data_IF_553541161720
#
_entry.id   IF_553541161720
#
_cell.length_a   1.000
_cell.length_b   1.000
_cell.length_c   1.000
_cell.angle_alpha   90.00
_cell.angle_beta   90.00
_cell.angle_gamma   90.00
#
_symmetry.space_group_name_H-M   'P 1'
#
loop_
_entity.id
_entity.type
_entity.pdbx_description
1 polymer ?
#
# COMPACT_ATOMS: atom_id res chain seq x y z
N UNK A 1 24.50 -9.83 -13.17
CA UNK A 1 24.04 -8.35 -13.46
C UNK A 1 25.02 -7.75 -12.90
N UNK A 2 25.62 -6.60 -13.59
CA UNK A 2 26.57 -5.60 -13.56
C UNK A 2 25.26 -4.46 -12.66
N UNK A 3 26.08 -3.85 -11.99
CA UNK A 3 25.01 -2.81 -11.33
C UNK A 3 25.88 -1.70 -11.05
N UNK A 4 26.21 -0.47 -11.17
CA UNK A 4 26.65 0.63 -10.83
C UNK A 4 26.51 1.49 -10.33
N UNK A 5 27.15 1.56 -9.04
CA UNK A 5 26.51 2.36 -7.74
C UNK A 5 27.31 3.86 -7.90
N UNK A 6 26.34 4.97 -7.28
CA UNK A 6 26.67 6.02 -7.52
C UNK A 6 27.68 6.32 -6.17
N UNK A 7 29.08 7.32 -6.52
CA UNK A 7 30.09 7.28 -5.21
C UNK A 7 29.01 7.30 -3.82
N UNK A 8 28.05 8.31 -3.74
CA UNK A 8 27.27 8.56 -2.22
C UNK A 8 26.71 6.68 -2.01
N UNK A 9 26.09 6.15 -3.11
CA UNK A 9 25.78 4.52 -2.98
C UNK A 9 26.73 3.64 -2.06
N UNK A 10 28.14 3.87 -2.67
CA UNK A 10 29.19 3.17 -2.42
C UNK A 10 29.70 3.74 -0.99
N UNK A 11 29.38 4.90 -0.78
CA UNK A 11 30.37 5.77 0.90
C UNK A 11 29.27 5.05 1.97
N UNK A 12 28.10 5.34 1.41
CA UNK A 12 26.90 4.60 2.83
C UNK A 12 26.98 3.18 2.87
N UNK A 13 27.16 2.21 1.93
CA UNK A 13 27.16 1.08 2.07
C UNK A 13 28.84 0.36 2.59
N UNK A 14 29.93 1.43 2.63
CA UNK A 14 30.75 1.23 3.10
C UNK A 14 30.98 1.47 4.66
N UNK A 15 30.18 2.71 4.95
CA UNK A 15 30.03 3.03 6.54
C UNK A 15 29.21 1.62 7.08
N UNK A 16 28.16 1.03 6.10
CA UNK A 16 27.22 0.41 6.65
C UNK A 16 28.14 -1.12 6.85
N UNK A 17 29.05 -1.23 6.69
CA UNK A 17 30.06 -2.66 6.68
C UNK A 17 30.82 -1.90 7.87
N UNK A 18 31.63 -0.87 8.25
CA UNK A 18 32.17 -0.51 9.11
C UNK A 18 31.43 -0.34 10.38
N UNK A 19 30.78 0.16 10.45
CA UNK A 19 29.68 -0.33 11.75
C UNK A 19 28.79 -1.64 11.61
N UNK A 20 29.41 -2.85 11.39
CA UNK A 20 28.84 -3.76 11.29
C UNK A 20 27.46 -4.42 11.00
N UNK A 21 26.57 -3.32 10.26
CA UNK A 21 24.95 -3.40 10.01
C UNK A 21 25.13 -4.66 8.79
N UNK A 22 26.26 -4.29 7.79
CA UNK A 22 26.07 -5.58 6.70
C UNK A 22 27.82 -6.15 6.66
N UNK A 23 27.40 -7.30 6.50
CA UNK A 23 28.86 -8.08 6.49
C UNK A 23 29.50 -7.63 4.67
N UNK A 24 29.06 -7.58 4.03
CA UNK A 24 29.42 -7.28 2.62
C UNK A 24 28.23 -6.36 1.70
N UNK A 25 28.80 -6.08 0.45
CA UNK A 25 27.82 -5.10 0.09
C UNK A 25 26.63 -5.66 -0.73
N UNK A 26 26.58 -7.25 -0.83
CA UNK A 26 25.10 -7.92 -1.86
C UNK A 26 23.95 -7.86 -0.36
N UNK A 27 24.77 -7.64 1.21
CA UNK A 27 23.49 -7.61 2.16
C UNK A 27 22.76 -6.51 1.70
N UNK A 28 23.27 -5.49 1.64
CA UNK A 28 22.76 -4.21 1.22
C UNK A 28 21.47 -3.80 0.37
N UNK A 29 22.28 -4.82 -1.01
CA UNK A 29 21.80 -5.06 -2.24
C UNK A 29 20.47 -5.50 -1.97
N UNK A 30 20.46 -6.90 -1.14
CA UNK A 30 19.02 -8.13 -1.21
C UNK A 30 17.95 -7.07 -0.63
N UNK A 31 18.90 -6.26 0.65
CA UNK A 31 17.58 -5.47 1.49
C UNK A 31 16.93 -4.21 0.41
N UNK A 32 17.82 -3.39 -0.31
CA UNK A 32 17.68 -2.39 -1.00
C UNK A 32 16.01 -3.21 -2.31
N UNK A 33 16.21 -4.31 -2.30
CA UNK A 33 15.77 -5.29 -3.63
C UNK A 33 14.64 -5.47 -2.79
N UNK A 34 14.57 -6.54 -1.94
CA UNK A 34 13.26 -6.72 -0.31
C UNK A 34 12.35 -5.49 -0.63
N UNK A 35 13.24 -4.50 0.11
CA UNK A 35 12.22 -2.94 -0.19
C UNK A 35 11.58 -2.15 -1.43
N UNK A 36 12.36 -2.48 -2.57
CA UNK A 36 11.69 -2.30 -3.69
C UNK A 36 10.47 -3.34 -3.96
N UNK A 37 10.37 -4.21 -3.75
CA UNK A 37 9.59 -5.94 -4.18
C UNK A 37 8.16 -5.21 -3.07
N UNK A 38 8.30 -4.80 -1.90
CA UNK A 38 7.67 -4.44 -1.22
C UNK A 38 6.61 -3.38 -1.68
N UNK A 39 7.11 -2.44 -2.44
CA UNK A 39 7.27 -1.18 -2.72
C UNK A 39 6.06 -1.58 -4.14
N UNK A 40 6.98 -2.54 -5.35
CA UNK A 40 6.08 -3.21 -6.51
C UNK A 40 4.77 -3.78 -6.36
N UNK A 41 4.57 -4.78 -5.26
CA UNK A 41 3.74 -5.29 -4.80
C UNK A 41 2.05 -4.38 -4.38
N UNK A 42 2.87 -3.10 -3.52
CA UNK A 42 1.73 -2.80 -3.12
C UNK A 42 1.38 -1.23 -4.25
N UNK A 43 2.23 -0.74 -4.82
CA UNK A 43 1.70 -0.49 -6.38
C UNK A 43 0.74 -1.38 -7.11
N UNK A 44 1.51 -2.76 -7.43
CA UNK A 44 0.38 -3.48 -8.13
C UNK A 44 -1.33 -3.23 -7.17
N UNK A 45 -1.36 -3.46 -6.39
CA UNK A 45 -2.59 -3.65 -5.55
C UNK A 45 -3.18 -2.14 -5.22
N UNK A 46 -2.41 -0.84 -5.65
CA UNK A 46 -3.40 0.02 -5.53
C UNK A 46 -3.60 0.52 -6.86
N UNK A 47 -2.96 -0.09 -8.35
CA UNK A 47 -4.10 -0.12 -9.63
C UNK A 47 -4.46 -0.97 -9.76
N UNK A 48 -4.45 -2.12 -9.39
CA UNK A 48 -5.55 -2.83 -9.14
C UNK A 48 -6.88 -2.54 -8.45
N UNK A 49 -6.71 -2.24 -7.49
CA UNK A 49 -8.14 -1.07 -7.29
C UNK A 49 -8.64 0.13 -7.73
N UNK A 50 -7.87 0.50 -8.37
CA UNK A 50 -8.28 1.84 -9.33
C UNK A 50 -8.72 1.28 -10.32
N UNK A 51 -8.36 0.45 -11.08
CA UNK A 51 -8.89 -0.03 -12.29
C UNK A 51 -10.38 -1.03 -12.52
N UNK A 52 -10.58 -1.81 -10.77
CA UNK A 52 -11.65 -1.82 -10.62
C UNK A 52 -12.56 -0.97 -10.11
N UNK A 53 -12.12 0.13 -9.31
CA UNK A 53 -12.95 1.50 -9.74
C UNK A 53 -13.70 2.01 -10.49
N UNK A 54 -12.50 2.41 -11.63
CA UNK A 54 -12.66 2.87 -12.67
C UNK A 54 -13.89 2.25 -13.50
N UNK A 55 -13.91 0.71 -13.38
CA UNK A 55 -14.47 -0.40 -14.11
C UNK A 55 -16.12 -0.31 -13.61
N UNK A 56 -16.04 0.10 -12.60
CA UNK A 56 -16.99 0.09 -11.85
C UNK A 56 -18.38 1.62 -11.75
N UNK A 57 -17.27 2.51 -12.58
CA UNK A 57 -17.75 3.69 -12.58
C UNK A 57 -18.48 3.74 -13.60
N UNK A 58 -17.53 2.94 -14.84
CA UNK A 58 -18.04 2.89 -16.33
C UNK A 58 -19.77 2.27 -16.12
N UNK A 59 -19.77 0.90 -15.58
CA UNK A 59 -20.54 0.41 -15.04
C UNK A 59 -22.01 1.17 -14.39
N UNK A 60 -21.71 2.34 -14.18
CA UNK A 60 -22.55 3.01 -13.20
C UNK A 60 -23.21 2.59 -12.11
N UNK A 61 -22.11 2.13 -11.76
CA UNK A 61 -22.60 1.37 -10.31
C UNK A 61 -22.24 2.48 -9.07
N UNK A 62 -21.81 3.73 -9.16
CA UNK A 62 -21.33 4.94 -8.70
C UNK A 62 -22.65 5.64 -8.03
N UNK A 63 -22.77 6.17 -6.78
CA UNK A 63 -23.96 6.52 -6.53
C UNK A 63 -23.53 8.17 -6.38
N UNK A 64 -24.26 9.04 -7.16
CA UNK A 64 -24.44 10.33 -7.15
C UNK A 64 -25.06 11.05 -5.34
N UNK A 65 -24.22 11.81 -5.50
CA UNK A 65 -24.46 12.97 -4.35
C UNK A 65 -24.71 14.26 -4.11
N UNK A 66 -25.59 15.14 -4.09
CA UNK A 66 -25.58 16.51 -4.72
C UNK A 66 -26.04 17.74 -3.28
N UNK A 67 -26.27 16.24 -2.23
CA UNK A 67 -26.61 17.28 -1.11
C UNK A 67 -26.24 17.06 -0.13
N UNK A 68 -26.02 18.09 1.06
CA UNK A 68 -25.69 17.89 2.28
C UNK A 68 -26.59 16.42 2.69
N UNK A 69 -27.77 16.29 2.56
CA UNK A 69 -28.70 15.28 3.58
C UNK A 69 -28.21 13.85 2.80
N UNK A 70 -28.45 13.74 1.57
CA UNK A 70 -27.73 12.75 0.89
C UNK A 70 -26.11 12.42 1.36
N UNK A 71 -25.66 12.88 1.93
CA UNK A 71 -23.92 13.18 2.46
C UNK A 71 -24.20 12.25 4.13
N UNK A 72 -25.39 13.02 4.66
CA UNK A 72 -25.33 12.43 5.81
C UNK A 72 -26.25 11.09 5.68
N UNK A 73 -26.65 10.78 5.22
CA UNK A 73 -27.21 9.55 5.06
C UNK A 73 -26.85 8.31 4.76
N UNK A 74 -25.50 8.76 3.53
CA UNK A 74 -24.86 7.85 2.98
C UNK A 74 -23.77 7.67 4.53
N UNK A 75 -22.94 9.02 5.27
CA UNK A 75 -22.43 8.40 6.89
C UNK A 75 -23.12 7.36 7.85
N UNK A 76 -24.58 7.88 7.80
CA UNK A 76 -25.29 7.14 8.86
C UNK A 76 -25.51 5.08 8.12
N UNK A 77 -25.29 5.30 6.94
CA UNK A 77 -25.59 3.34 6.51
C UNK A 77 -23.97 3.53 6.48
N UNK A 78 -23.05 3.90 6.40
CA UNK A 78 -21.64 3.66 6.35
C UNK A 78 -21.38 2.86 8.06
N UNK A 79 -21.66 3.99 9.19
CA UNK A 79 -21.65 3.51 10.64
C UNK A 79 -22.84 2.17 10.76
N UNK A 80 -24.23 2.18 10.45
CA UNK A 80 -24.50 0.95 10.31
C UNK A 80 -23.97 0.20 10.02
N UNK A 81 -23.27 -0.43 8.81
CA UNK A 81 -22.91 -1.52 8.09
C UNK A 81 -21.38 -1.58 8.93
N UNK A 82 -20.93 -0.85 8.83
CA UNK A 82 -19.47 -0.97 10.04
C UNK A 82 -19.54 -1.91 11.78
N UNK A 83 -21.15 -1.69 12.38
CA UNK A 83 -20.92 -1.83 13.40
C UNK A 83 -21.86 -3.09 13.21
N UNK A 84 -22.85 -3.84 12.38
CA UNK A 84 -22.89 -4.63 11.78
C UNK A 84 -21.97 -5.69 11.52
N UNK A 85 -20.77 -5.05 10.71
CA UNK A 85 -19.55 -6.13 10.44
C UNK A 85 -19.01 -6.35 12.09
N UNK A 86 -18.81 -5.59 13.10
CA UNK A 86 -18.19 -5.90 14.07
C UNK A 86 -18.65 -6.42 14.78
N UNK A 87 -19.90 -6.49 14.78
CA UNK A 87 -20.69 -7.82 16.10
C UNK A 87 -20.74 -8.95 15.31
N UNK A 88 -20.60 -8.99 14.18
CA UNK A 88 -20.38 -10.68 13.34
C UNK A 88 -19.22 -11.16 14.18
N UNK A 89 -17.99 -10.26 13.68
CA UNK A 89 -16.47 -10.53 13.83
C UNK A 89 -16.65 -11.16 15.27
N UNK A 90 -16.86 -10.11 16.39
CA UNK A 90 -17.25 -10.80 17.50
C UNK A 90 -17.92 -11.84 17.72
N UNK A 91 -19.10 -12.14 17.54
CA UNK A 91 -19.58 -13.23 17.21
C UNK A 91 -19.20 -14.76 17.00
N UNK A 92 -18.65 -14.50 15.98
CA UNK A 92 -17.66 -15.82 15.43
C UNK A 92 -16.27 -16.24 16.22
N UNK A 93 -16.13 -14.98 16.93
CA UNK A 93 -14.87 -15.43 17.66
C UNK A 93 -15.41 -16.29 19.26
#
# INVERSE_FOLDING_TARGET
MEVRFTDDQKAFVRQAIESGRYSREEDALQEALSLWEGRERRRAEILAAVDQAEASFARGEGRRITTGEETAQLANEIKRRGVSRLAADENNR
#
